data_IF_831941720599
#
_entry.id   IF_831941720599
#
_cell.length_a   1.000
_cell.length_b   1.000
_cell.length_c   1.000
_cell.angle_alpha   90.00
_cell.angle_beta   90.00
_cell.angle_gamma   90.00
#
_symmetry.space_group_name_H-M   'P 1'
#
loop_
_entity.id
_entity.type
_entity.pdbx_description
1 polymer ?
#
# COMPACT_ATOMS: atom_id res chain seq x y z
N UNK A 1 -1.77 25.60 32.24
CA UNK A 1 -0.68 25.76 30.82
C UNK A 1 -0.16 24.53 30.48
N UNK A 2 -0.73 23.80 29.99
CA UNK A 2 -0.37 22.51 28.85
C UNK A 2 0.51 23.08 27.96
N UNK A 3 1.92 22.58 28.58
CA UNK A 3 2.92 22.83 27.32
C UNK A 3 2.60 21.76 26.60
N UNK A 4 2.82 22.21 24.95
CA UNK A 4 2.71 21.59 23.79
C UNK A 4 3.65 20.34 23.88
N UNK A 5 3.55 19.29 23.77
CA UNK A 5 5.08 17.68 23.81
C UNK A 5 5.39 18.04 22.48
N UNK A 6 6.38 18.33 22.25
CA UNK A 6 7.10 18.51 21.27
C UNK A 6 7.56 17.26 20.74
N UNK A 7 7.08 16.32 19.65
CA UNK A 7 7.58 14.85 19.44
C UNK A 7 9.35 15.23 19.72
N UNK A 8 10.08 13.83 19.91
CA UNK A 8 11.00 13.31 19.97
C UNK A 8 11.64 12.97 18.20
N UNK A 9 12.82 13.61 18.19
CA UNK A 9 13.04 13.48 16.39
C UNK A 9 13.41 11.51 16.38
N UNK A 10 13.04 10.73 17.72
CA UNK A 10 13.06 9.13 17.14
C UNK A 10 11.94 8.57 17.15
N UNK A 11 10.91 9.38 17.41
CA UNK A 11 9.82 8.32 17.78
C UNK A 11 8.73 8.63 15.98
N UNK A 12 9.50 7.00 15.56
CA UNK A 12 8.76 6.43 14.44
C UNK A 12 7.19 6.37 14.43
N UNK A 13 6.94 7.05 13.89
CA UNK A 13 5.13 6.85 13.93
C UNK A 13 4.76 5.69 13.36
N UNK A 14 4.83 4.75 14.13
CA UNK A 14 4.32 2.99 13.85
C UNK A 14 2.98 3.53 13.44
N UNK A 15 3.10 3.19 11.65
CA UNK A 15 1.84 2.80 11.17
C UNK A 15 2.25 0.86 11.10
N UNK A 16 1.17 -0.09 11.85
CA UNK A 16 1.10 -1.55 12.09
C UNK A 16 0.89 -1.38 10.59
N UNK A 17 1.73 -2.44 10.48
CA UNK A 17 2.18 -2.90 9.20
C UNK A 17 1.43 -4.43 8.30
N UNK A 18 0.68 -5.03 9.00
CA UNK A 18 -0.61 -5.57 8.86
C UNK A 18 -1.37 -6.02 10.26
N UNK A 19 -2.58 -6.03 9.50
CA UNK A 19 -3.79 -6.82 10.47
C UNK A 19 -3.79 -8.14 11.01
N UNK A 20 -4.09 -8.90 12.33
CA UNK A 20 -4.57 -10.28 12.20
C UNK A 20 -6.71 -10.35 12.75
N UNK A 21 -7.02 -10.58 11.66
CA UNK A 21 -8.44 -11.11 11.75
C UNK A 21 -8.97 -12.45 12.26
N UNK A 22 -9.13 -12.30 13.64
CA UNK A 22 -9.77 -13.91 14.20
C UNK A 22 -8.70 -14.51 14.66
N UNK A 23 -7.67 -13.86 14.99
CA UNK A 23 -6.10 -14.53 15.60
C UNK A 23 -6.25 -15.89 16.25
N UNK A 24 -7.13 -16.19 16.93
CA UNK A 24 -7.74 -17.47 18.06
C UNK A 24 -8.40 -18.44 17.28
N UNK A 25 -8.77 -18.23 16.28
CA UNK A 25 -9.80 -19.10 15.24
C UNK A 25 -9.02 -20.35 15.06
N UNK A 26 -9.78 -21.65 15.05
CA UNK A 26 -8.73 -22.79 15.53
C UNK A 26 -8.65 -23.92 13.87
N UNK A 27 -9.16 -22.92 12.89
CA UNK A 27 -9.29 -23.93 11.63
C UNK A 27 -7.97 -24.27 11.45
N UNK A 28 -7.57 -24.98 10.15
CA UNK A 28 -6.00 -24.91 10.04
C UNK A 28 -5.52 -24.56 8.97
N UNK A 29 -5.77 -23.82 8.90
CA UNK A 29 -5.78 -22.72 7.09
C UNK A 29 -5.37 -21.24 7.86
N UNK A 30 -4.34 -20.43 7.08
CA UNK A 30 -3.56 -18.97 7.07
C UNK A 30 -4.16 -18.55 5.95
N UNK A 31 -5.14 -17.65 5.85
CA UNK A 31 -5.64 -16.78 4.78
C UNK A 31 -4.91 -15.16 4.81
N UNK A 32 -3.96 -15.07 3.81
CA UNK A 32 -3.06 -13.88 3.55
C UNK A 32 -3.81 -12.93 2.18
N UNK A 33 -3.29 -11.90 2.59
CA UNK A 33 -3.77 -10.79 1.70
C UNK A 33 -3.29 -9.68 1.51
N UNK A 34 -1.91 -9.58 0.95
CA UNK A 34 -1.02 -8.74 0.76
C UNK A 34 -0.99 -7.07 -0.23
N UNK A 35 -1.82 -7.15 -0.77
CA UNK A 35 -2.48 -6.16 -1.71
C UNK A 35 -3.75 -5.83 -0.97
N UNK A 36 -3.84 -5.70 0.19
CA UNK A 36 -5.59 -5.41 1.07
C UNK A 36 -5.90 -4.14 1.48
N UNK A 37 -5.01 -3.10 1.22
CA UNK A 37 -5.00 -1.37 1.21
C UNK A 37 -4.37 -0.71 0.40
N UNK A 38 -4.45 0.55 0.42
CA UNK A 38 -4.43 1.69 -0.68
C UNK A 38 -3.86 2.49 0.25
N UNK A 39 -3.93 1.96 1.43
CA UNK A 39 -3.13 3.26 2.92
C UNK A 39 -1.37 3.66 2.13
N UNK A 40 -0.89 4.56 2.13
CA UNK A 40 0.37 5.21 2.31
C UNK A 40 0.54 5.95 3.82
N UNK A 41 1.72 5.31 4.29
CA UNK A 41 2.10 6.33 5.51
C UNK A 41 2.14 7.73 5.38
N UNK A 42 2.03 8.55 6.18
CA UNK A 42 2.08 9.80 6.20
C UNK A 42 3.70 10.15 6.05
N UNK A 43 4.89 9.38 6.57
CA UNK A 43 6.07 9.90 6.64
C UNK A 43 6.78 9.60 4.72
N UNK A 44 5.60 9.13 4.65
CA UNK A 44 6.25 8.97 3.00
C UNK A 44 5.56 9.81 1.84
N UNK A 45 4.59 10.55 2.35
CA UNK A 45 3.68 11.88 1.77
C UNK A 45 2.27 11.52 1.80
N UNK A 46 1.80 10.34 2.16
CA UNK A 46 0.64 9.92 2.25
C UNK A 46 -0.21 9.16 0.09
N UNK A 47 -0.15 9.80 -0.20
CA UNK A 47 -0.51 9.76 -1.41
C UNK A 47 0.82 9.42 -2.98
N UNK A 48 1.89 9.57 -2.28
CA UNK A 48 3.05 9.55 -3.07
C UNK A 48 3.21 10.49 -4.77
N UNK A 49 2.52 11.35 -4.29
CA UNK A 49 2.48 12.32 -5.77
C UNK A 49 1.38 11.67 -6.67
N UNK A 50 0.55 10.86 -6.13
CA UNK A 50 -0.33 10.35 -7.26
C UNK A 50 -2.00 10.67 -7.17
N UNK A 51 -2.77 11.74 -7.78
CA UNK A 51 -3.96 11.46 -7.71
C UNK A 51 -4.90 10.27 -6.99
N UNK A 52 -5.71 11.30 -6.49
CA UNK A 52 -6.89 10.20 -5.79
C UNK A 52 -7.77 9.04 -6.29
N UNK A 53 -7.42 9.10 -8.14
CA UNK A 53 -8.44 8.32 -8.66
C UNK A 53 -7.15 7.04 -9.08
N UNK A 54 -6.27 7.50 -8.39
CA UNK A 54 -5.30 6.38 -9.02
C UNK A 54 -4.78 5.88 -7.75
N UNK A 55 -5.06 5.94 -6.42
CA UNK A 55 -5.08 5.51 -5.28
C UNK A 55 -6.45 4.58 -4.79
N UNK A 56 -7.46 4.96 -5.70
CA UNK A 56 -8.82 4.13 -5.67
C UNK A 56 -8.41 3.46 -6.67
N UNK A 57 -7.60 2.41 -7.20
CA UNK A 57 -7.77 1.71 -8.20
C UNK A 57 -6.70 0.57 -8.26
N UNK A 58 -6.53 -0.30 -8.72
CA UNK A 58 -5.63 -1.75 -8.73
C UNK A 58 -4.47 -1.60 -8.99
N UNK A 59 -3.98 -0.48 -9.16
CA UNK A 59 -2.59 -0.02 -9.00
C UNK A 59 -2.25 0.10 -7.73
N UNK A 60 -2.92 0.71 -6.56
CA UNK A 60 -3.02 0.76 -5.35
C UNK A 60 -2.97 -0.46 -4.70
N UNK A 61 -3.55 -1.33 -4.77
CA UNK A 61 -4.16 -2.03 -3.85
C UNK A 61 -5.45 -2.84 -4.50
N UNK A 62 -5.31 -4.59 -4.08
CA UNK A 62 -6.64 -5.08 -4.65
C UNK A 62 -7.88 -4.72 -4.58
N UNK A 63 -8.77 -4.04 -4.93
CA UNK A 63 -9.68 -3.76 -4.98
C UNK A 63 -11.25 -4.85 -4.69
N UNK A 64 -11.06 -5.17 -2.75
CA UNK A 64 -12.51 -5.84 -2.42
C UNK A 64 -11.44 -7.38 -2.33
N UNK A 65 -10.31 -7.45 -2.25
CA UNK A 65 -9.52 -8.34 -2.07
C UNK A 65 -9.40 -8.68 -0.19
N UNK A 66 -9.79 -7.03 0.35
CA UNK A 66 -9.66 -7.45 1.72
C UNK A 66 -11.07 -7.98 2.56
N UNK A 67 -11.73 -7.54 1.64
CA UNK A 67 -13.10 -7.75 2.14
C UNK A 67 -13.28 -9.83 1.87
N UNK A 68 -13.07 -10.24 0.68
CA UNK A 68 -12.99 -11.68 0.03
C UNK A 68 -12.33 -12.41 1.32
N UNK A 69 -10.89 -12.36 1.62
CA UNK A 69 -9.83 -12.75 2.53
C UNK A 69 -10.68 -13.08 3.65
N UNK A 70 -11.37 -11.79 4.55
CA UNK A 70 -12.05 -12.13 5.50
C UNK A 70 -13.18 -12.83 5.27
N UNK A 71 -13.68 -12.99 4.25
CA UNK A 71 -14.94 -13.78 4.15
C UNK A 71 -14.25 -15.45 4.01
N UNK A 72 -13.42 -15.24 3.56
CA UNK A 72 -12.91 -16.46 3.07
C UNK A 72 -12.30 -17.70 4.76
N UNK A 73 -11.70 -17.00 5.65
CA UNK A 73 -11.29 -17.09 6.49
C UNK A 73 -12.09 -17.11 7.86
N UNK A 74 -13.40 -16.72 7.46
CA UNK A 74 -14.87 -16.80 8.18
C UNK A 74 -15.36 -18.12 8.05
N UNK A 75 -15.40 -18.34 6.83
CA UNK A 75 -15.94 -19.48 6.12
C UNK A 75 -14.84 -20.87 6.40
N UNK A 76 -13.71 -20.56 6.63
CA UNK A 76 -12.24 -21.72 6.84
C UNK A 76 -12.59 -22.14 8.46
N UNK A 77 -13.18 -21.37 9.46
CA UNK A 77 -12.86 -20.56 10.66
C UNK A 77 -11.57 -20.80 11.22
N UNK A 78 -10.81 -19.77 9.82
CA UNK A 78 -8.82 -19.51 10.13
C UNK A 78 -8.82 -18.01 10.53
N UNK A 79 -7.45 -17.94 10.61
CA UNK A 79 -7.27 -16.51 11.16
C UNK A 79 -7.37 -16.17 9.36
N UNK A 80 -7.03 -14.60 9.71
CA UNK A 80 -6.40 -13.98 8.22
C UNK A 80 -5.60 -12.99 8.60
N UNK A 81 -4.40 -12.71 8.04
CA UNK A 81 -3.45 -11.42 8.34
C UNK A 81 -4.03 -10.79 6.45
N UNK A 82 -3.77 -9.48 7.04
CA UNK A 82 -4.26 -8.53 6.09
C UNK A 82 -2.69 -7.36 6.04
N UNK A 83 -2.22 -7.25 4.72
CA UNK A 83 -1.65 -5.74 4.91
C UNK A 83 -2.08 -4.73 5.08
N UNK A 84 -1.98 -3.55 5.78
CA UNK A 84 -2.02 -2.22 6.07
C UNK A 84 -1.37 -1.06 5.17
N UNK A 85 -0.76 -1.34 4.14
CA UNK A 85 -0.50 -0.27 3.05
C UNK A 85 -0.59 -0.64 1.93
N UNK A 86 -0.01 0.18 0.61
CA UNK A 86 -0.37 -0.24 -0.52
C UNK A 86 0.91 -0.74 -0.85
N UNK A 87 0.73 -1.67 -2.38
CA UNK A 87 2.18 -2.39 -2.48
C UNK A 87 2.54 -1.47 -3.79
N UNK A 88 2.28 -0.16 -3.32
CA UNK A 88 3.47 1.15 -3.88
C UNK A 88 4.18 1.62 -3.01
N UNK A 89 4.19 1.20 -1.71
CA UNK A 89 4.95 1.83 -0.39
C UNK A 89 6.26 0.30 -0.43
N UNK A 90 5.79 -0.79 -0.66
CA UNK A 90 6.61 -2.01 -0.87
C UNK A 90 4.97 -2.98 -0.99
N UNK A 91 5.99 -4.38 -1.97
CA UNK A 91 5.07 -5.51 -2.29
C UNK A 91 5.70 -6.37 -1.25
N UNK A 92 4.85 -6.65 -0.60
CA UNK A 92 5.40 -7.97 0.12
C UNK A 92 5.52 -9.33 -0.57
N UNK A 93 4.86 -9.29 -1.66
CA UNK A 93 5.03 -10.55 -2.92
C UNK A 93 5.76 -10.75 -3.91
N UNK A 94 7.04 -9.27 -3.76
CA UNK A 94 7.66 -9.23 -4.80
C UNK A 94 9.59 -8.87 -4.14
N UNK A 95 10.40 -9.86 -4.43
CA UNK A 95 11.44 -9.73 -4.04
C UNK A 95 12.26 -8.24 -4.12
N UNK A 96 13.18 -8.15 -2.96
CA UNK A 96 14.21 -7.03 -3.15
C UNK A 96 14.61 -6.24 -4.75
N UNK A 97 14.85 -7.30 -5.84
CA UNK A 97 15.79 -7.11 -6.55
C UNK A 97 14.42 -7.10 -7.71
N UNK A 98 13.09 -7.35 -7.24
CA UNK A 98 12.25 -6.75 -8.76
C UNK A 98 12.09 -5.29 -8.70
N UNK A 99 12.40 -4.98 -10.13
CA UNK A 99 11.99 -3.50 -10.48
C UNK A 99 10.89 -2.93 -10.40
N UNK A 100 9.83 -3.89 -10.14
CA UNK A 100 8.02 -3.61 -10.05
C UNK A 100 7.86 -3.98 -8.55
N UNK A 101 8.75 -4.07 -7.69
CA UNK A 101 7.96 -4.10 -6.39
C UNK A 101 7.45 -3.02 -5.25
N UNK A 102 7.79 -1.71 -6.31
CA UNK A 102 7.31 -0.55 -5.25
C UNK A 102 8.24 -0.31 -3.87
N UNK A 103 9.21 0.42 -3.92
CA UNK A 103 9.95 0.74 -3.52
C UNK A 103 10.06 1.69 -2.81
N UNK A 104 8.67 2.68 -2.50
CA UNK A 104 9.36 4.17 -1.66
C UNK A 104 9.62 4.56 -0.54
N UNK A 105 9.55 2.67 0.00
CA UNK A 105 9.55 2.84 1.59
C UNK A 105 11.31 2.41 1.07
N UNK A 106 11.69 1.82 0.45
CA UNK A 106 13.43 1.78 0.48
C UNK A 106 14.08 2.87 -0.38
N UNK A 107 13.48 3.63 -1.16
CA UNK A 107 13.92 4.99 -1.48
C UNK A 107 14.34 6.11 -0.66
N UNK A 108 13.36 5.85 0.09
CA UNK A 108 13.14 6.79 1.53
C UNK A 108 14.44 6.35 2.45
N UNK A 109 14.75 5.32 2.65
CA UNK A 109 16.32 4.92 3.41
C UNK A 109 17.36 4.77 2.65
N UNK A 110 17.50 4.73 1.11
CA UNK A 110 18.67 5.15 0.90
C UNK A 110 18.77 6.68 0.24
N UNK A 111 17.65 7.26 0.40
CA UNK A 111 17.43 8.59 -0.13
C UNK A 111 17.28 10.02 1.23
N UNK A 112 17.26 9.95 1.92
CA UNK A 112 16.80 10.63 2.91
C UNK A 112 16.94 12.51 2.51
N UNK A 113 15.68 13.00 2.32
CA UNK A 113 15.24 13.96 2.08
C UNK A 113 14.73 13.96 0.93
N UNK A 114 14.64 13.30 -0.66
CA UNK A 114 14.06 13.41 -1.60
C UNK A 114 12.36 12.77 -1.25
N UNK A 115 11.40 13.55 -1.63
CA UNK A 115 9.72 12.75 -1.30
C UNK A 115 9.94 11.49 -2.37
N UNK A 116 9.53 10.69 -1.67
CA UNK A 116 8.84 9.08 -1.93
C UNK A 116 7.87 9.65 -3.31
N UNK A 117 7.78 8.68 -4.48
CA UNK A 117 7.21 8.94 -5.51
C UNK A 117 6.82 7.82 -6.06
N UNK A 118 5.43 7.62 -6.72
CA UNK A 118 4.87 6.28 -7.29
C UNK A 118 5.62 5.93 -8.55
N UNK A 119 4.77 5.21 -8.91
CA UNK A 119 5.76 4.47 -10.28
C UNK A 119 5.30 5.86 -11.32
N UNK A 120 6.23 6.13 -11.79
CA UNK A 120 5.98 7.01 -12.88
C UNK A 120 5.03 6.20 -13.91
N UNK A 121 4.02 7.52 -14.60
CA UNK A 121 3.18 6.83 -15.35
C UNK A 121 4.06 6.54 -16.50
N UNK A 122 3.79 5.54 -16.51
CA UNK A 122 4.21 4.23 -18.05
C UNK A 122 3.63 5.47 -19.06
N UNK A 123 4.65 5.70 -19.96
CA UNK A 123 4.05 6.39 -21.55
C UNK A 123 2.86 5.47 -21.59
N UNK A 124 1.26 5.72 -21.44
CA UNK A 124 0.31 4.94 -22.09
C UNK A 124 0.62 4.65 -24.02
N UNK A 125 0.48 3.71 -24.02
CA UNK A 125 0.35 3.41 -25.44
C UNK A 125 -0.41 4.68 -26.26
N UNK A 126 -0.07 5.03 -27.60
CA UNK A 126 -0.64 6.05 -28.38
C UNK A 126 -2.35 6.27 -28.53
N UNK A 127 -2.64 7.16 -28.02
CA UNK A 127 -3.70 7.99 -28.93
C UNK A 127 -3.06 8.98 -30.37
N UNK A 128 -3.34 7.98 -31.07
CA UNK A 128 -2.74 8.92 -32.65
C UNK A 128 -3.83 9.61 -32.94
N UNK A 129 -4.08 11.04 -33.26
CA UNK A 129 -4.64 11.96 -34.04
C UNK A 129 -5.90 11.31 -34.96
N UNK A 130 -6.73 11.41 -34.64
CA UNK A 130 -7.54 11.65 -35.82
C UNK A 130 -8.68 13.18 -35.80
N UNK A 131 -8.38 14.15 -36.92
CA UNK A 131 -8.73 15.12 -37.00
C UNK A 131 -10.37 15.76 -36.94
N UNK A 132 -11.05 16.45 -36.51
CA UNK A 132 -12.36 16.97 -37.71
C UNK A 132 -12.21 18.63 -37.78
N UNK A 133 -12.23 19.09 -38.88
CA UNK A 133 -11.80 20.12 -39.85
C UNK A 133 -12.81 21.44 -39.55
N UNK A 134 -12.30 22.43 -39.90
CA UNK A 134 -12.61 23.67 -40.29
C UNK A 134 -11.55 24.12 -40.99
#
# INVERSE_FOLDING_TARGET
MGGAMTPRPDSFVTHPAYEVADPDAPGPWVVTCDHASNAVPDWLGGDLGLPPEDMARHIAYDVGAAGLARGLARRLGSPAILARFSRLVIDPNRGRDDPDAGDAALRRLDHPGEPARGPGRGRGAGGAALSALS
#
